data_IF_322569161975
#
_entry.id   IF_322569161975
#
_cell.length_a   1.000
_cell.length_b   1.000
_cell.length_c   1.000
_cell.angle_alpha   90.00
_cell.angle_beta   90.00
_cell.angle_gamma   90.00
#
_symmetry.space_group_name_H-M   'P 1'
#
loop_
_entity.id
_entity.type
_entity.pdbx_description
1 polymer ?
#
# COMPACT_ATOMS: atom_id res chain seq x y z
N UNK A 1 3.55 0.09 23.94
CA UNK A 1 4.56 -1.10 23.59
C UNK A 1 2.68 -2.43 24.04
N UNK A 2 1.88 -2.24 23.08
CA UNK A 2 0.90 -2.90 22.78
C UNK A 2 1.41 -4.70 22.58
N UNK A 3 1.55 -5.50 23.56
CA UNK A 3 1.82 -6.88 23.25
C UNK A 3 0.76 -7.72 23.33
N UNK A 4 -0.03 -8.72 22.01
CA UNK A 4 -0.98 -9.50 22.34
C UNK A 4 -0.07 -11.10 22.56
N UNK A 5 -0.69 -11.79 23.08
CA UNK A 5 -0.20 -12.93 23.53
C UNK A 5 -0.21 -13.94 22.04
N UNK A 6 -0.79 -13.75 21.19
CA UNK A 6 -1.30 -14.52 19.87
C UNK A 6 -0.04 -14.40 19.17
N UNK A 7 0.33 -15.55 18.62
CA UNK A 7 1.29 -15.82 17.96
C UNK A 7 0.91 -15.65 15.94
N UNK A 8 -0.04 -15.13 15.75
CA UNK A 8 -0.64 -14.84 13.89
C UNK A 8 -0.46 -13.12 14.17
N UNK A 9 0.51 -13.02 13.39
CA UNK A 9 0.72 -11.31 13.51
C UNK A 9 0.90 -11.38 12.03
N UNK A 10 0.04 -10.50 11.10
CA UNK A 10 -0.06 -9.79 9.84
C UNK A 10 0.73 -8.60 10.32
N UNK A 11 1.84 -8.66 9.67
CA UNK A 11 2.92 -7.75 8.98
C UNK A 11 2.09 -6.64 8.31
N UNK A 12 1.66 -5.58 8.84
CA UNK A 12 1.33 -4.37 8.10
C UNK A 12 2.21 -3.23 7.62
N UNK A 13 2.79 -3.37 6.32
CA UNK A 13 4.07 -2.94 6.24
C UNK A 13 3.48 -1.74 5.72
N UNK A 14 4.19 -0.61 6.02
CA UNK A 14 3.93 0.81 5.83
C UNK A 14 3.88 1.01 4.25
N UNK A 15 2.76 1.25 3.57
CA UNK A 15 2.88 1.25 2.15
C UNK A 15 3.43 2.17 1.73
N UNK A 16 4.65 2.02 1.68
CA UNK A 16 5.45 3.56 1.23
C UNK A 16 5.14 4.01 -0.26
N UNK A 17 4.75 4.64 -1.43
CA UNK A 17 5.11 5.07 -2.82
C UNK A 17 3.61 4.50 -2.93
N UNK A 18 2.62 4.90 -2.76
CA UNK A 18 1.49 4.81 -3.04
C UNK A 18 1.15 5.81 -4.62
N UNK A 19 1.14 5.00 -5.47
CA UNK A 19 0.67 5.58 -6.98
C UNK A 19 -0.57 5.85 -6.94
N UNK A 20 -1.55 7.51 -7.48
CA UNK A 20 -2.66 7.42 -8.07
C UNK A 20 -2.66 7.99 -9.15
N UNK A 21 -3.30 7.19 -10.46
CA UNK A 21 -3.46 7.29 -11.99
C UNK A 21 -4.34 8.66 -11.34
N UNK A 22 -3.95 10.10 -12.48
CA UNK A 22 -4.69 11.23 -12.72
C UNK A 22 -5.82 10.73 -13.20
N UNK A 23 -5.74 9.84 -14.05
CA UNK A 23 -7.01 9.58 -15.30
C UNK A 23 -7.99 8.58 -14.68
N UNK A 24 -8.06 7.63 -14.36
CA UNK A 24 -9.01 6.55 -13.23
C UNK A 24 -8.88 6.35 -12.29
N UNK A 25 -7.77 7.70 -10.77
CA UNK A 25 -8.26 7.55 -9.86
C UNK A 25 -7.49 5.94 -9.08
N UNK A 26 -7.17 5.43 -10.09
CA UNK A 26 -6.58 4.32 -9.39
C UNK A 26 -5.61 4.45 -8.61
N UNK A 27 -5.92 4.22 -7.67
CA UNK A 27 -4.58 3.66 -6.30
C UNK A 27 -3.77 2.65 -6.48
N UNK A 28 -2.64 2.75 -6.54
CA UNK A 28 -1.62 1.15 -6.61
C UNK A 28 -0.04 1.44 -6.16
N UNK A 29 0.29 0.86 -5.60
CA UNK A 29 1.42 0.85 -4.84
C UNK A 29 2.53 0.86 -6.40
N UNK A 30 3.73 1.53 -6.09
CA UNK A 30 4.73 1.84 -7.18
C UNK A 30 5.24 0.02 -7.35
N UNK A 31 5.32 -0.58 -6.23
CA UNK A 31 5.93 -2.02 -6.60
C UNK A 31 5.13 -2.61 -6.70
N UNK A 32 3.79 -2.24 -6.98
CA UNK A 32 2.68 -3.39 -7.65
C UNK A 32 2.52 -2.94 -8.99
N UNK A 33 3.21 -1.89 -9.61
CA UNK A 33 2.76 -1.38 -10.94
C UNK A 33 3.74 -1.93 -11.38
N UNK A 34 5.06 -2.69 -11.69
CA UNK A 34 5.58 -3.37 -12.16
C UNK A 34 6.02 -2.97 -13.91
N UNK A 35 5.60 -2.11 -14.42
CA UNK A 35 5.27 -1.77 -15.99
C UNK A 35 5.26 -0.34 -16.09
N UNK A 36 5.35 0.54 -14.94
CA UNK A 36 5.47 2.27 -14.97
C UNK A 36 4.68 2.52 -15.73
N UNK A 37 3.06 1.83 -16.06
CA UNK A 37 1.82 2.45 -16.64
C UNK A 37 0.90 2.06 -15.81
N UNK A 38 -0.47 2.57 -16.22
CA UNK A 38 -1.67 2.25 -15.26
C UNK A 38 -2.49 1.15 -15.98
N UNK A 39 -2.26 -0.15 -15.53
CA UNK A 39 -3.19 -1.67 -15.31
C UNK A 39 -4.11 -1.47 -16.36
N UNK A 40 -5.16 -0.45 -15.44
CA UNK A 40 -6.56 -0.53 -15.31
C UNK A 40 -6.89 0.39 -16.65
N UNK A 41 -6.25 1.50 -17.16
CA UNK A 41 -5.79 2.27 -18.53
C UNK A 41 -6.04 1.65 -19.25
N UNK A 42 -4.97 1.01 -19.57
CA UNK A 42 -4.08 0.23 -20.23
C UNK A 42 -5.42 -0.93 -20.90
N UNK A 43 -6.04 -1.87 -20.14
CA UNK A 43 -7.48 -2.54 -20.28
C UNK A 43 -8.35 -2.31 -20.92
N UNK A 44 -9.19 -1.45 -20.36
CA UNK A 44 -10.18 -0.68 -20.09
C UNK A 44 -9.72 0.44 -21.83
N UNK A 45 -8.78 1.15 -21.80
CA UNK A 45 -9.13 1.98 -23.11
C UNK A 45 -7.43 1.41 -23.49
N UNK A 46 -6.87 0.55 -23.58
CA UNK A 46 -6.08 0.33 -24.63
C UNK A 46 -4.46 1.82 -24.27
N UNK A 47 -4.75 2.28 -23.57
CA UNK A 47 -3.93 3.37 -23.36
C UNK A 47 -2.80 3.24 -22.12
N UNK A 48 -1.28 3.66 -22.53
CA UNK A 48 -0.27 3.21 -21.37
C UNK A 48 -0.76 4.83 -21.10
N UNK A 49 -0.35 4.98 -19.72
CA UNK A 49 -1.00 6.07 -18.80
C UNK A 49 0.24 6.11 -17.79
N UNK A 50 0.71 6.94 -17.90
CA UNK A 50 2.16 6.79 -16.85
C UNK A 50 1.77 8.20 -15.92
N UNK A 51 1.01 8.78 -16.51
CA UNK A 51 0.83 9.95 -15.30
C UNK A 51 0.22 9.48 -13.92
N UNK A 52 1.24 9.36 -12.78
CA UNK A 52 0.23 9.10 -11.65
C UNK A 52 0.92 10.24 -10.58
N UNK A 53 0.16 10.47 -10.03
CA UNK A 53 0.24 11.59 -8.40
C UNK A 53 0.74 10.67 -7.45
N UNK A 54 2.55 10.90 -6.77
CA UNK A 54 2.36 10.17 -5.53
C UNK A 54 1.88 10.44 -4.52
N UNK A 55 0.85 9.78 -3.99
CA UNK A 55 -0.16 9.57 -2.67
C UNK A 55 1.33 9.29 -1.74
N UNK A 56 1.66 9.88 -1.35
CA UNK A 56 2.71 10.11 0.07
C UNK A 56 1.87 9.71 1.38
N UNK A 57 1.83 8.60 1.61
CA UNK A 57 1.62 7.55 2.44
C UNK A 57 1.99 8.29 3.95
N UNK A 58 2.19 8.87 4.88
CA UNK A 58 2.60 9.46 5.75
C UNK A 58 3.94 8.32 6.18
N UNK A 59 4.95 8.61 5.97
CA UNK A 59 6.13 7.50 6.61
C UNK A 59 5.29 7.51 8.18
N UNK A 60 5.49 6.37 8.23
CA UNK A 60 6.42 5.96 9.71
C UNK A 60 7.02 4.72 9.66
N UNK A 61 7.94 5.40 9.49
CA UNK A 61 8.86 4.37 10.22
C UNK A 61 9.03 3.11 10.87
N UNK A 62 7.42 3.31 11.55
CA UNK A 62 6.86 1.92 12.26
C UNK A 62 6.64 0.71 12.09
N UNK A 63 7.19 0.01 12.07
CA UNK A 63 6.49 -1.49 11.65
C UNK A 63 5.34 -2.20 12.63
N UNK A 64 4.57 -1.79 11.99
CA UNK A 64 3.35 -2.17 12.08
C UNK A 64 2.81 -3.60 11.68
N UNK A 65 2.38 -4.54 12.74
CA UNK A 65 1.14 -5.84 13.23
C UNK A 65 0.26 -5.25 13.50
N UNK A 66 -0.62 -6.59 12.75
CA UNK A 66 -1.82 -6.75 13.17
C UNK A 66 -2.22 -8.11 13.70
N UNK A 67 -2.65 -8.49 15.03
CA UNK A 67 -2.83 -9.45 15.36
C UNK A 67 -4.63 -9.98 14.54
N UNK A 68 -4.71 -10.96 13.83
CA UNK A 68 -5.66 -11.27 13.24
C UNK A 68 -6.63 -11.77 14.51
N UNK A 69 -6.14 -12.79 15.43
CA UNK A 69 -7.35 -13.20 16.52
C UNK A 69 -7.73 -12.21 17.27
N UNK A 70 -7.14 -11.09 17.64
CA UNK A 70 -7.44 -10.01 18.20
C UNK A 70 -7.83 -8.83 17.73
N UNK A 71 -7.55 -8.40 16.37
CA UNK A 71 -7.52 -7.11 15.61
C UNK A 71 -6.29 -6.31 16.45
N UNK A 72 -5.62 -6.72 17.20
CA UNK A 72 -4.59 -5.47 17.93
C UNK A 72 -3.64 -4.72 17.02
N UNK A 73 -3.00 -3.67 17.34
CA UNK A 73 -2.20 -2.97 16.22
C UNK A 73 -1.07 -2.79 17.15
N UNK A 74 -0.20 -3.56 16.82
CA UNK A 74 1.30 -3.41 17.44
C UNK A 74 1.98 -2.38 16.54
N UNK A 75 2.67 -1.79 17.11
CA UNK A 75 2.91 -0.65 16.27
C UNK A 75 4.63 -0.68 17.09
N UNK A 76 6.03 -0.97 16.23
CA UNK A 76 7.41 -1.15 17.00
C UNK A 76 8.19 -0.64 16.19
N UNK A 77 9.22 0.37 16.74
CA UNK A 77 10.11 1.29 16.53
C UNK A 77 11.19 0.46 16.23
#
# INVERSE_FOLDING_TARGET
MSSCKHTILELLTDKKNVLRCRRCHLTIKADELGGGYCPECYEINGIKQSDFEEVAAKETERTRYRCEDCGLIIEID
#
